data_IF_776794150136
#
_entry.id   IF_776794150136
#
_cell.length_a   1.000
_cell.length_b   1.000
_cell.length_c   1.000
_cell.angle_alpha   90.00
_cell.angle_beta   90.00
_cell.angle_gamma   90.00
#
_symmetry.space_group_name_H-M   'P 1'
#
loop_
_entity.id
_entity.type
_entity.pdbx_description
1 polymer ?
#
# COMPACT_ATOMS: atom_id res chain seq x y z
N UNK A 1 -4.68 5.70 5.88
CA UNK A 1 -4.72 4.52 5.94
C UNK A 1 -5.22 3.73 7.36
N UNK A 2 -5.76 2.92 7.50
CA UNK A 2 -5.53 2.05 8.76
C UNK A 2 -5.97 0.74 8.72
N UNK A 3 -5.43 -0.35 8.91
CA UNK A 3 -6.21 -1.69 8.59
C UNK A 3 -5.36 -2.71 9.82
N UNK A 4 -6.02 -3.90 9.54
CA UNK A 4 -5.23 -5.12 10.27
C UNK A 4 -5.05 -6.17 9.23
N UNK A 5 -3.98 -7.01 9.21
CA UNK A 5 -4.07 -7.94 8.23
C UNK A 5 -3.71 -9.10 9.35
N UNK A 6 -4.39 -9.99 8.69
CA UNK A 6 -3.63 -11.60 9.31
C UNK A 6 -3.00 -12.47 8.16
N UNK A 7 -2.02 -13.28 9.08
CA UNK A 7 -1.09 -14.20 7.92
C UNK A 7 -2.53 -15.17 7.32
N UNK A 8 -2.10 -15.17 5.81
CA UNK A 8 -2.96 -15.99 4.86
C UNK A 8 -4.30 -15.33 3.89
N UNK A 9 -4.38 -14.39 3.98
CA UNK A 9 -5.20 -13.13 3.87
C UNK A 9 -4.71 -12.71 2.10
N UNK A 10 -5.59 -13.22 1.38
CA UNK A 10 -5.58 -12.74 -0.04
C UNK A 10 -5.45 -11.05 0.24
N UNK A 11 -4.76 -10.45 -1.08
CA UNK A 11 -4.92 -9.09 -1.35
C UNK A 11 -5.82 -7.94 -0.93
N UNK A 12 -5.37 -7.27 -0.08
CA UNK A 12 -6.72 -6.54 -0.04
C UNK A 12 -6.34 -4.76 -0.19
N UNK A 13 -7.17 -4.64 -1.05
CA UNK A 13 -7.43 -2.74 -1.17
C UNK A 13 -8.14 -2.10 -0.57
N UNK A 14 -8.30 -0.92 -0.14
CA UNK A 14 -8.58 0.62 0.16
C UNK A 14 -9.83 1.02 -1.04
N UNK A 15 -10.20 2.14 -0.79
CA UNK A 15 -10.70 2.97 -1.49
C UNK A 15 -10.03 3.54 -2.36
N UNK A 16 -10.41 3.58 -3.70
CA UNK A 16 -10.01 4.49 -4.81
C UNK A 16 -9.27 6.09 -4.19
N UNK A 17 -8.33 6.48 -4.63
CA UNK A 17 -8.18 7.75 -4.91
C UNK A 17 -7.52 8.52 -5.91
N UNK A 18 -8.04 9.79 -6.51
CA UNK A 18 -7.67 10.53 -7.97
C UNK A 18 -6.29 10.84 -7.60
N UNK A 19 -5.74 10.52 -8.84
CA UNK A 19 -4.43 11.33 -9.01
C UNK A 19 -4.52 12.91 -9.20
N UNK A 20 -3.88 13.53 -8.51
CA UNK A 20 -4.05 14.93 -8.71
C UNK A 20 -3.04 16.28 -9.84
N UNK A 21 -1.94 15.20 -10.41
CA UNK A 21 -1.10 15.46 -10.77
C UNK A 21 -0.68 14.64 -12.02
N UNK A 22 -0.24 14.68 -12.89
CA UNK A 22 0.67 13.86 -14.15
C UNK A 22 2.05 13.24 -13.66
N UNK A 23 2.60 13.37 -12.39
CA UNK A 23 3.58 12.56 -11.81
C UNK A 23 3.46 10.62 -11.96
N UNK A 24 4.34 10.63 -12.34
CA UNK A 24 4.82 9.32 -12.44
C UNK A 24 5.26 8.39 -11.25
N UNK A 25 4.73 8.76 -9.81
CA UNK A 25 5.23 8.62 -8.62
C UNK A 25 4.45 8.90 -7.34
N UNK A 26 4.18 7.70 -6.85
CA UNK A 26 2.75 7.41 -5.67
C UNK A 26 3.98 7.78 -4.30
N UNK A 27 3.38 7.91 -3.24
CA UNK A 27 4.11 8.25 -2.08
C UNK A 27 3.08 7.09 -1.13
N UNK A 28 3.71 6.70 0.15
CA UNK A 28 3.48 6.05 1.15
C UNK A 28 4.09 6.26 2.60
N UNK A 29 3.20 6.70 3.35
CA UNK A 29 3.93 7.01 4.80
C UNK A 29 3.21 5.81 5.93
N UNK A 30 4.28 5.24 6.23
CA UNK A 30 3.64 4.06 7.28
C UNK A 30 4.25 4.62 8.72
N UNK A 31 2.78 5.07 9.41
CA UNK A 31 2.89 6.50 10.46
C UNK A 31 2.51 5.61 11.96
N UNK A 32 2.03 3.94 11.89
CA UNK A 32 1.65 3.34 12.91
C UNK A 32 1.97 1.78 11.80
N UNK A 33 2.39 0.87 12.42
CA UNK A 33 3.10 -0.71 12.79
C UNK A 33 2.93 -1.32 14.33
N UNK A 34 1.48 -1.68 14.56
CA UNK A 34 1.51 -2.29 15.76
C UNK A 34 1.56 -4.21 15.49
N UNK A 35 2.58 -4.01 16.06
CA UNK A 35 2.72 -5.90 16.02
C UNK A 35 1.53 -6.49 16.91
N UNK A 36 0.77 -7.45 16.57
CA UNK A 36 0.03 -7.93 18.13
C UNK A 36 0.37 -9.19 18.23
N UNK A 37 0.93 -10.11 17.66
CA UNK A 37 1.62 -11.02 17.12
C UNK A 37 2.67 -11.52 16.17
N UNK A 38 3.29 -12.57 16.49
CA UNK A 38 4.29 -13.09 15.60
C UNK A 38 5.36 -12.15 14.71
N UNK A 39 5.58 -12.37 13.65
CA UNK A 39 6.49 -11.50 13.02
C UNK A 39 6.16 -10.98 11.14
N UNK A 40 4.56 -10.84 11.86
CA UNK A 40 4.18 -9.85 10.44
C UNK A 40 4.60 -8.78 9.32
N UNK A 41 4.96 -9.47 7.73
CA UNK A 41 5.03 -8.20 6.98
C UNK A 41 4.72 -7.69 6.32
N UNK A 42 4.43 -6.29 5.87
CA UNK A 42 3.00 -6.23 5.06
C UNK A 42 3.66 -5.46 3.80
N UNK A 43 3.58 -6.42 2.69
CA UNK A 43 3.79 -5.66 1.20
C UNK A 43 2.95 -4.87 0.57
N UNK A 44 2.93 -3.67 0.42
CA UNK A 44 1.79 -2.84 -0.45
C UNK A 44 2.51 -2.26 -2.01
N UNK A 45 1.31 -2.15 -2.82
CA UNK A 45 1.93 -1.15 -3.89
C UNK A 45 0.46 -0.44 -4.55
N UNK A 46 0.87 0.01 -5.50
CA UNK A 46 -0.20 0.71 -6.10
C UNK A 46 -1.09 0.31 -7.16
N UNK A 47 -2.45 0.00 -7.31
CA UNK A 47 -2.88 -0.81 -7.93
C UNK A 47 -3.58 -0.09 -9.18
N UNK A 48 -4.02 0.02 -10.25
CA UNK A 48 -6.06 0.55 -11.16
C UNK A 48 -7.11 0.34 -10.04
N UNK A 49 -7.70 0.82 -10.17
CA UNK A 49 -8.84 1.21 -8.98
C UNK A 49 -9.71 -0.21 -9.87
N UNK A 50 -10.34 -1.04 -8.95
CA UNK A 50 -10.40 -1.74 -9.27
C UNK A 50 -10.46 -3.20 -9.53
N UNK A 51 -9.18 -3.31 -9.62
CA UNK A 51 -7.84 -4.37 -9.29
C UNK A 51 -6.81 -4.62 -8.17
N UNK A 52 -6.16 -6.05 -8.51
CA UNK A 52 -5.16 -6.39 -7.58
C UNK A 52 -3.96 -5.89 -8.79
N UNK A 53 -3.86 -5.77 -9.87
CA UNK A 53 -2.78 -5.34 -10.76
C UNK A 53 -1.69 -4.31 -9.91
N UNK A 54 -0.66 -4.89 -9.56
CA UNK A 54 0.71 -3.58 -9.25
C UNK A 54 1.05 -2.38 -10.72
N UNK A 55 0.41 -1.36 -10.40
CA UNK A 55 1.04 -0.44 -11.24
C UNK A 55 2.16 0.23 -10.81
N UNK A 56 2.65 -0.20 -9.77
CA UNK A 56 4.10 0.28 -9.00
C UNK A 56 4.64 -1.37 -8.39
N UNK A 57 5.83 -1.17 -8.28
CA UNK A 57 6.12 -2.34 -7.51
C UNK A 57 6.07 -2.22 -6.15
N UNK A 58 6.01 -2.97 -5.70
CA UNK A 58 5.61 -3.94 -4.47
C UNK A 58 7.07 -3.05 -3.44
N UNK A 59 6.53 -2.84 -2.25
CA UNK A 59 7.47 -2.61 -0.98
C UNK A 59 7.16 -3.09 -0.19
N UNK A 60 7.75 -3.86 1.16
CA UNK A 60 7.64 -4.93 2.18
C UNK A 60 8.26 -3.77 3.35
N UNK A 61 7.20 -3.39 4.23
CA UNK A 61 7.34 -2.66 5.81
C UNK A 61 7.60 -3.32 6.48
N UNK A 62 7.98 -3.62 7.88
CA UNK A 62 8.69 -4.43 8.96
C UNK A 62 8.02 -3.37 9.91
N UNK A 63 8.03 -2.33 10.04
CA UNK A 63 7.86 -1.13 11.28
C UNK A 63 7.51 0.49 10.64
N UNK A 64 7.30 1.47 11.02
CA UNK A 64 7.17 2.71 10.94
C UNK A 64 8.09 3.16 9.60
N UNK A 65 7.96 4.04 8.86
CA UNK A 65 8.58 4.24 7.91
C UNK A 65 8.70 5.95 7.55
N UNK A 66 9.80 6.98 6.96
CA UNK A 66 9.10 8.08 6.35
C UNK A 66 8.76 8.00 4.94
N UNK A 67 8.27 8.74 4.44
CA UNK A 67 7.32 8.84 2.84
C UNK A 67 8.27 7.96 2.41
N UNK A 68 7.36 6.78 1.34
CA UNK A 68 8.48 6.07 0.14
C UNK A 68 7.96 6.29 -1.14
N UNK A 69 8.87 6.49 -1.87
CA UNK A 69 8.54 6.73 -3.21
C UNK A 69 8.08 5.33 -3.94
N UNK A 70 7.42 5.20 -4.70
CA UNK A 70 6.92 3.95 -5.30
C UNK A 70 6.62 4.59 -7.43
N UNK A 71 7.64 4.43 -7.96
CA UNK A 71 7.44 4.35 -9.54
C UNK A 71 6.20 3.98 -10.33
N UNK A 72 5.45 4.27 -10.78
CA UNK A 72 4.48 3.81 -12.08
C UNK A 72 5.18 3.20 -12.96
N UNK A 73 5.21 1.63 -12.95
CA UNK A 73 5.53 0.82 -13.78
C UNK A 73 4.71 1.33 -15.77
N UNK A 74 4.16 2.36 -15.97
CA UNK A 74 3.02 2.91 -17.20
C UNK A 74 2.47 4.69 -16.71
N UNK A 75 2.43 4.52 -18.15
CA UNK A 75 2.18 6.09 -18.33
C UNK A 75 0.63 6.55 -17.02
N UNK A 76 0.88 7.30 -16.62
CA UNK A 76 -0.31 8.16 -15.81
C UNK A 76 -0.42 9.29 -15.70
N UNK A 77 -2.00 9.31 -15.14
CA UNK A 77 -2.29 11.23 -15.69
C UNK A 77 -3.18 11.89 -15.00
N UNK A 78 -2.91 12.92 -14.33
CA UNK A 78 -4.09 13.36 -14.00
C UNK A 78 -5.53 12.79 -14.05
N UNK A 79 -6.68 12.70 -12.93
CA UNK A 79 -7.82 12.06 -12.49
C UNK A 79 -7.76 10.95 -12.86
N UNK A 80 -6.82 9.66 -12.97
CA UNK A 80 -6.63 8.44 -12.94
C UNK A 80 -7.07 7.83 -11.96
N UNK A 81 -7.98 6.75 -11.36
CA UNK A 81 -8.06 6.56 -9.69
C UNK A 81 -7.31 4.89 -9.68
N UNK A 82 -6.96 4.89 -8.54
CA UNK A 82 -5.74 4.21 -8.23
C UNK A 82 -6.39 3.63 -6.99
N UNK A 83 -6.02 2.17 -6.44
CA UNK A 83 -6.06 1.91 -4.82
C UNK A 83 -4.91 1.77 -3.92
N UNK A 84 -4.74 1.55 -3.18
CA UNK A 84 -3.36 0.95 -2.41
C UNK A 84 -4.13 -0.62 -1.58
N UNK A 85 -3.13 -1.43 -2.25
CA UNK A 85 -3.36 -2.62 -1.98
C UNK A 85 -2.35 -3.62 -0.94
N UNK A 86 -2.34 -4.14 -0.41
CA UNK A 86 -1.43 -4.66 0.81
C UNK A 86 -1.56 -6.31 0.70
N UNK A 87 -0.62 -6.87 1.20
CA UNK A 87 -0.68 -8.46 1.22
C UNK A 87 0.41 -8.71 2.89
N UNK A 88 0.04 -9.47 3.47
CA UNK A 88 0.40 -9.99 4.42
C UNK A 88 1.33 -10.99 4.41
N UNK A 89 2.84 -11.48 4.36
CA UNK A 89 3.47 -11.98 5.00
C UNK A 89 4.07 -12.34 6.12
N UNK A 90 4.57 -13.65 6.85
CA UNK A 90 4.95 -13.92 8.00
C UNK A 90 3.56 -14.40 8.50
N UNK A 91 3.86 -14.90 10.24
CA UNK A 91 2.65 -15.38 11.02
C UNK A 91 2.62 -13.86 12.02
N UNK A 92 1.30 -14.47 11.90
CA UNK A 92 1.01 -13.31 13.27
C UNK A 92 -0.29 -12.12 12.56
N UNK A 93 0.13 -11.01 13.65
CA UNK A 93 -1.03 -9.63 13.27
C UNK A 93 -0.65 -9.09 13.85
N UNK A 94 -0.96 -7.56 12.69
CA UNK A 94 -0.06 -6.18 13.26
C UNK A 94 -1.35 -5.28 12.52
N UNK A 95 -1.46 -4.19 13.09
CA UNK A 95 -2.41 -3.16 12.94
C UNK A 95 -1.51 -1.85 12.04
N UNK A 96 -1.87 -1.70 10.75
CA UNK A 96 -0.84 -0.67 10.31
C UNK A 96 -1.63 0.94 10.14
N UNK A 97 -0.63 1.65 10.23
CA UNK A 97 -1.63 3.41 9.84
C UNK A 97 -0.65 4.36 9.28
N UNK A 98 -1.19 5.38 8.50
CA UNK A 98 -0.64 6.31 7.95
C UNK A 98 -1.58 6.75 6.74
N UNK A 99 -0.36 7.23 5.85
CA UNK A 99 -1.02 7.67 4.28
C UNK A 99 -0.75 7.43 2.88
N UNK A 100 -1.10 7.89 2.40
CA UNK A 100 -0.72 7.35 0.84
C UNK A 100 -1.15 8.56 -0.07
N UNK A 101 -0.46 8.56 -1.53
CA UNK A 101 -1.03 9.59 -2.55
C UNK A 101 -0.56 8.82 -3.60
N UNK A 102 -1.69 8.77 -4.77
CA UNK A 102 -1.45 8.53 -5.68
C UNK A 102 -0.50 8.97 -6.38
#
# INVERSE_FOLDING_TARGET
MNTSYAHGKDPNCGYAATKDDNVAIAYITMTQYKINSGTPQISMWVAPSGTYAQATDAWTWTGTAPRKSLGYNRAVKKGMAFQLCAEQFGSGRAVIGGRWTP
#
